data_IF_558630091186
#
_entry.id   IF_558630091186
#
_cell.length_a   1.000
_cell.length_b   1.000
_cell.length_c   1.000
_cell.angle_alpha   90.00
_cell.angle_beta   90.00
_cell.angle_gamma   90.00
#
_symmetry.space_group_name_H-M   'P 1'
#
loop_
_entity.id
_entity.type
_entity.pdbx_description
1 polymer ?
#
# COMPACT_ATOMS: atom_id res chain seq x y z
N UNK A 1 -12.08 -22.35 -3.89
CA UNK A 1 -11.88 -20.77 -4.76
C UNK A 1 -11.00 -20.26 -3.46
N UNK A 2 -9.55 -19.89 -3.47
CA UNK A 2 -8.64 -19.66 -2.42
C UNK A 2 -8.85 -17.91 -2.94
N UNK A 3 -9.38 -17.18 -1.71
CA UNK A 3 -9.16 -15.79 -2.16
C UNK A 3 -7.08 -15.45 -1.46
N UNK A 4 -6.29 -14.87 -1.93
CA UNK A 4 -6.53 -13.55 -2.53
C UNK A 4 -6.89 -13.28 -4.52
N UNK A 5 -7.97 -12.81 -4.88
CA UNK A 5 -7.41 -12.41 -5.77
C UNK A 5 -6.63 -10.70 -6.01
N UNK A 6 -5.61 -10.73 -6.64
CA UNK A 6 -4.96 -9.69 -6.54
C UNK A 6 -6.13 -8.81 -7.69
N UNK A 7 -6.06 -7.46 -6.33
CA UNK A 7 -7.05 -6.33 -7.16
C UNK A 7 -6.44 -5.55 -8.22
N UNK A 8 -6.76 -5.15 -9.24
CA UNK A 8 -6.69 -4.95 -10.17
C UNK A 8 -6.19 -2.90 -10.15
N UNK A 9 -7.38 -1.96 -8.80
CA UNK A 9 -6.77 -1.09 -8.42
C UNK A 9 -5.28 -1.26 -7.57
N UNK A 10 -4.80 -0.45 -7.54
CA UNK A 10 -3.23 -0.39 -6.92
C UNK A 10 -2.34 0.29 -7.63
N UNK A 11 -2.28 -1.39 -8.34
CA UNK A 11 -0.98 -1.58 -9.17
C UNK A 11 -0.54 -0.72 -10.45
N UNK A 12 -1.78 -0.17 -10.86
CA UNK A 12 -1.27 1.04 -12.21
C UNK A 12 -0.60 1.97 -11.69
N UNK A 13 -1.80 2.38 -9.94
CA UNK A 13 -1.65 3.85 -9.44
C UNK A 13 -0.03 3.96 -8.51
N UNK A 14 0.67 2.36 -8.19
CA UNK A 14 1.87 2.62 -7.82
C UNK A 14 2.94 2.81 -8.81
N UNK A 15 2.43 1.83 -10.34
CA UNK A 15 3.30 2.13 -11.25
C UNK A 15 3.27 3.36 -12.01
N UNK A 16 2.63 3.97 -11.91
CA UNK A 16 2.55 5.39 -11.95
C UNK A 16 2.84 6.26 -11.12
N UNK A 17 2.77 6.15 -10.20
CA UNK A 17 2.79 7.18 -9.17
C UNK A 17 4.68 6.85 -8.94
N UNK A 18 5.76 5.79 -9.23
CA UNK A 18 6.51 5.48 -8.88
C UNK A 18 7.55 5.73 -10.13
N UNK A 19 7.00 5.72 -11.45
CA UNK A 19 7.68 6.20 -12.75
C UNK A 19 7.84 7.85 -12.71
N UNK A 20 6.75 8.47 -11.93
CA UNK A 20 7.04 9.97 -11.70
C UNK A 20 7.90 10.12 -11.06
N UNK A 21 8.10 9.86 -9.54
CA UNK A 21 9.18 9.79 -9.00
C UNK A 21 10.59 9.50 -9.47
N UNK A 22 10.37 8.32 -10.06
CA UNK A 22 11.84 7.96 -11.09
C UNK A 22 12.68 8.81 -11.50
N UNK A 23 11.52 9.76 -12.67
CA UNK A 23 11.62 10.44 -13.12
C UNK A 23 11.91 11.75 -12.85
N UNK A 24 11.76 12.18 -11.63
CA UNK A 24 12.49 13.10 -10.48
C UNK A 24 13.77 12.66 -10.16
N UNK A 25 14.84 12.02 -10.31
CA UNK A 25 15.72 11.87 -9.74
C UNK A 25 15.28 10.75 -8.50
N UNK A 26 14.30 9.95 -8.02
CA UNK A 26 14.39 9.45 -6.44
C UNK A 26 14.31 8.64 -6.78
N UNK A 27 15.09 7.85 -5.45
CA UNK A 27 15.62 6.40 -5.48
C UNK A 27 13.45 5.99 -5.11
N UNK A 28 13.31 4.76 -5.94
CA UNK A 28 11.67 4.48 -5.64
C UNK A 28 11.92 2.98 -5.11
N UNK A 29 11.02 2.60 -4.29
CA UNK A 29 10.75 0.99 -3.81
C UNK A 29 9.30 1.06 -3.69
N UNK A 30 8.88 -0.17 -4.54
CA UNK A 30 7.49 -0.45 -4.08
C UNK A 30 7.68 -1.71 -3.42
N UNK A 31 6.61 -2.16 -2.28
CA UNK A 31 6.69 -2.70 -1.39
C UNK A 31 5.21 -3.65 -1.15
N UNK A 32 5.30 -4.92 -1.30
CA UNK A 32 4.46 -5.69 -1.18
C UNK A 32 4.32 -6.68 -0.27
N UNK A 33 3.02 -7.83 -0.41
CA UNK A 33 2.80 -9.11 0.01
C UNK A 33 3.60 -9.96 -1.30
N UNK A 34 4.05 -10.77 -1.14
CA UNK A 34 4.73 -11.99 -1.97
C UNK A 34 3.56 -12.24 -2.51
N UNK A 35 2.56 -12.34 -2.39
CA UNK A 35 1.22 -12.96 -3.44
C UNK A 35 1.64 -11.85 -4.31
N UNK A 36 1.63 -10.82 -4.27
CA UNK A 36 0.99 -9.77 -5.01
C UNK A 36 2.65 -9.22 -5.78
N UNK A 37 3.99 -10.19 -5.74
CA UNK A 37 4.75 -9.43 -6.26
C UNK A 37 4.82 -9.78 -7.88
N UNK A 38 4.26 -11.09 -8.05
CA UNK A 38 4.06 -11.43 -9.69
C UNK A 38 3.50 -10.20 -10.37
N UNK A 39 2.73 -9.62 -10.31
CA UNK A 39 1.20 -8.17 -10.50
C UNK A 39 1.97 -6.93 -10.69
N UNK A 40 2.55 -6.74 -9.28
CA UNK A 40 3.27 -5.97 -9.15
C UNK A 40 4.22 -5.62 -10.42
N UNK A 41 5.07 -6.54 -10.33
CA UNK A 41 6.35 -6.74 -10.82
C UNK A 41 5.99 -6.41 -12.38
N UNK A 42 4.71 -7.04 -13.00
CA UNK A 42 4.28 -7.25 -14.28
C UNK A 42 3.73 -5.88 -14.46
N UNK A 43 3.17 -5.29 -13.70
CA UNK A 43 2.39 -3.52 -13.92
C UNK A 43 3.46 -2.47 -14.10
N UNK A 44 5.11 -2.68 -13.69
CA UNK A 44 5.87 -2.01 -13.44
C UNK A 44 6.47 -2.48 -14.48
N UNK A 45 6.70 -3.89 -15.53
CA UNK A 45 7.15 -4.13 -16.86
C UNK A 45 6.54 -3.82 -17.52
N UNK A 46 4.99 -3.08 -17.53
CA UNK A 46 4.50 -3.35 -18.50
C UNK A 46 4.23 -1.62 -18.80
N UNK A 47 4.38 -0.54 -17.60
CA UNK A 47 4.63 0.61 -17.73
C UNK A 47 6.03 1.04 -17.99
N UNK A 48 7.36 0.34 -18.06
CA UNK A 48 8.43 0.39 -18.84
C UNK A 48 8.53 0.18 -20.41
N UNK A 49 7.60 -1.22 -20.48
CA UNK A 49 7.26 -0.83 -21.65
C UNK A 49 6.87 -0.04 -23.13
N UNK A 50 5.72 0.24 -22.15
CA UNK A 50 4.48 0.94 -22.95
C UNK A 50 5.22 2.98 -23.03
N UNK A 51 5.79 3.35 -22.15
CA UNK A 51 6.01 4.80 -21.45
C UNK A 51 7.89 4.53 -21.85
N UNK A 52 8.76 3.54 -21.91
CA UNK A 52 10.21 3.79 -22.14
C UNK A 52 10.87 3.63 -20.57
N UNK A 53 11.90 2.69 -20.21
CA UNK A 53 12.66 2.04 -19.63
C UNK A 53 13.02 3.32 -18.92
N UNK A 54 13.82 3.16 -17.13
CA UNK A 54 14.96 3.97 -16.78
C UNK A 54 15.83 4.32 -17.83
N UNK A 55 16.23 5.91 -17.58
CA UNK A 55 16.61 6.47 -18.92
C UNK A 55 18.01 6.63 -18.08
N UNK A 56 19.08 7.30 -18.83
CA UNK A 56 20.52 7.36 -17.97
C UNK A 56 20.51 8.39 -16.76
N UNK A 57 20.94 8.49 -15.46
CA UNK A 57 20.56 9.22 -14.45
C UNK A 57 19.24 8.96 -13.44
N UNK A 58 18.60 7.96 -14.22
CA UNK A 58 17.27 7.62 -13.29
C UNK A 58 17.88 6.02 -12.76
N UNK A 59 17.19 6.07 -11.39
CA UNK A 59 17.42 4.46 -10.70
C UNK A 59 16.28 4.02 -10.87
N UNK A 60 16.42 2.45 -11.30
CA UNK A 60 15.17 1.73 -11.66
C UNK A 60 14.46 1.67 -9.90
N UNK A 61 12.94 0.99 -10.11
CA UNK A 61 12.02 1.29 -9.59
C UNK A 61 12.60 -0.45 -8.51
N UNK A 62 12.97 -0.64 -7.35
CA UNK A 62 13.20 -2.00 -6.85
C UNK A 62 12.01 -2.13 -6.26
N UNK A 63 11.35 -3.61 -6.54
CA UNK A 63 10.57 -4.17 -5.48
C UNK A 63 11.02 -5.15 -4.66
N UNK A 64 10.11 -4.87 -3.69
CA UNK A 64 10.33 -5.65 -2.36
C UNK A 64 9.19 -6.90 -1.78
N UNK A 65 9.30 -8.03 -1.56
CA UNK A 65 8.16 -8.21 -1.21
C UNK A 65 8.31 -8.39 -0.14
N UNK A 66 6.96 -9.40 1.03
CA UNK A 66 7.30 -9.57 2.35
C UNK A 66 6.03 -10.74 2.51
N UNK A 67 6.69 -11.88 3.51
CA UNK A 67 5.88 -12.85 3.84
C UNK A 67 4.69 -12.49 4.61
N UNK A 68 3.51 -13.11 4.94
CA UNK A 68 2.17 -12.75 5.97
C UNK A 68 2.98 -12.78 7.26
N UNK A 69 2.36 -11.86 7.82
CA UNK A 69 2.53 -11.30 9.24
C UNK A 69 2.78 -10.33 9.33
N UNK A 70 4.02 -9.97 10.83
CA UNK A 70 4.04 -8.64 10.98
C UNK A 70 5.22 -8.34 10.64
N UNK A 71 6.16 -6.86 10.38
CA UNK A 71 7.03 -6.61 10.48
C UNK A 71 7.76 -5.45 11.24
N UNK A 72 9.11 -5.56 11.05
CA UNK A 72 10.33 -4.85 11.84
C UNK A 72 10.17 -3.32 10.89
N UNK A 73 9.22 -2.40 10.87
CA UNK A 73 9.00 -1.40 10.23
C UNK A 73 10.57 -0.59 10.24
N UNK A 74 10.76 -0.41 11.36
CA UNK A 74 12.01 0.27 11.80
C UNK A 74 13.06 0.08 11.03
N UNK A 75 13.69 -1.38 10.94
CA UNK A 75 14.15 -1.95 10.47
C UNK A 75 14.26 -1.83 8.36
N UNK A 76 12.71 -1.97 8.22
CA UNK A 76 12.61 -1.91 6.90
C UNK A 76 12.94 -0.98 6.12
N UNK A 77 12.56 1.03 7.10
CA UNK A 77 12.92 2.01 6.98
C UNK A 77 14.31 2.63 6.87
N UNK A 78 14.99 2.06 7.74
CA UNK A 78 16.54 2.04 8.21
C UNK A 78 17.43 1.68 7.23
N UNK A 79 16.98 0.10 6.54
CA UNK A 79 18.09 -0.47 6.16
C UNK A 79 17.91 -0.11 4.89
N UNK A 80 16.80 0.25 3.98
CA UNK A 80 16.30 0.93 3.08
C UNK A 80 16.73 2.63 2.41
N UNK A 81 17.13 3.17 3.65
CA UNK A 81 17.39 4.51 3.84
C UNK A 81 15.74 5.26 3.25
N UNK A 82 14.89 4.56 3.95
CA UNK A 82 13.09 5.31 3.19
C UNK A 82 12.93 6.99 3.71
N UNK A 83 12.68 7.77 3.92
CA UNK A 83 12.20 9.17 3.92
C UNK A 83 10.98 9.62 3.70
N UNK A 84 10.26 8.61 2.96
CA UNK A 84 8.99 8.88 2.41
C UNK A 84 7.40 7.98 2.13
N UNK A 85 6.42 7.75 2.57
CA UNK A 85 5.85 6.66 2.62
C UNK A 85 4.54 6.97 1.26
N UNK A 86 4.12 6.13 0.51
CA UNK A 86 3.07 6.04 -0.05
C UNK A 86 2.28 4.82 0.01
N UNK A 87 1.04 5.27 0.56
CA UNK A 87 0.27 3.69 0.51
C UNK A 87 -0.58 3.82 -0.88
N UNK A 88 -0.64 3.13 -1.71
CA UNK A 88 -1.95 3.15 -2.74
C UNK A 88 -3.06 2.00 -2.79
N UNK A 89 -4.14 2.05 -2.42
CA UNK A 89 -5.08 1.09 -2.45
C UNK A 89 -4.56 -0.05 -1.29
N UNK A 90 -4.19 -0.12 -0.45
CA UNK A 90 -3.22 -0.87 0.80
C UNK A 90 -4.48 -1.16 1.91
N UNK A 91 -4.66 -2.45 2.20
CA UNK A 91 -5.54 -2.14 3.13
C UNK A 91 -4.90 -2.51 4.10
N UNK A 92 -5.72 -1.50 4.94
CA UNK A 92 -5.38 -1.69 6.88
C UNK A 92 -6.33 -2.37 7.80
N UNK A 93 -5.84 -1.92 8.89
CA UNK A 93 -5.96 -2.99 10.54
C UNK A 93 -7.53 -1.59 10.61
N UNK A 94 -8.65 -2.68 11.08
CA UNK A 94 -10.01 -1.87 11.42
C UNK A 94 -9.32 -1.68 13.22
N UNK A 95 -10.39 -1.46 14.21
CA UNK A 95 -10.17 -1.49 15.54
C UNK A 95 -10.06 -2.13 16.03
N UNK A 96 -9.91 -3.81 15.64
CA UNK A 96 -9.88 -4.98 16.07
C UNK A 96 -8.61 -5.67 16.15
N UNK A 97 -7.74 -4.58 14.89
CA UNK A 97 -6.52 -4.85 14.35
C UNK A 97 -6.71 -6.05 13.19
N UNK A 98 -7.77 -6.49 13.05
CA UNK A 98 -8.05 -7.46 11.54
C UNK A 98 -8.02 -6.27 10.51
N UNK A 99 -7.51 -6.77 9.06
CA UNK A 99 -8.02 -6.26 7.69
C UNK A 99 -8.80 -6.76 7.39
N UNK A 100 -10.01 -6.22 6.56
CA UNK A 100 -11.05 -6.44 6.01
C UNK A 100 -11.53 -6.21 4.64
N UNK A 101 -12.08 -6.91 4.03
CA UNK A 101 -12.56 -6.41 2.41
C UNK A 101 -14.37 -5.44 2.76
N UNK A 102 -14.02 -4.80 1.82
CA UNK A 102 -15.46 -3.95 1.68
C UNK A 102 -16.76 -4.75 1.76
N UNK A 103 -16.52 -5.86 1.71
CA UNK A 103 -17.57 -6.81 2.02
C UNK A 103 -17.70 -7.42 3.59
N UNK A 104 -16.68 -7.06 4.44
CA UNK A 104 -16.62 -6.90 5.33
C UNK A 104 -16.06 -8.83 5.99
N UNK A 105 -15.59 -9.47 4.71
CA UNK A 105 -15.02 -10.38 5.34
C UNK A 105 -13.45 -10.37 5.90
N UNK A 106 -12.90 -11.05 6.61
CA UNK A 106 -11.81 -11.09 7.60
C UNK A 106 -10.43 -11.85 6.87
N UNK A 107 -9.68 -10.35 6.23
CA UNK A 107 -8.39 -11.39 5.64
C UNK A 107 -7.32 -11.71 6.48
N UNK A 108 -7.34 -11.51 7.04
CA UNK A 108 -6.44 -12.46 8.40
C UNK A 108 -6.51 -13.42 8.40
N UNK A 109 -7.58 -14.16 8.09
CA UNK A 109 -8.30 -15.44 7.88
C UNK A 109 -7.36 -16.48 6.86
N UNK A 110 -7.07 -15.65 6.14
CA UNK A 110 -5.91 -15.91 4.92
C UNK A 110 -4.75 -16.64 4.91
N UNK A 111 -4.28 -15.95 6.42
CA UNK A 111 -2.58 -15.83 6.64
C UNK A 111 -1.76 -15.01 5.37
N UNK A 112 -2.65 -14.72 4.63
CA UNK A 112 -1.71 -14.33 3.08
C UNK A 112 -1.09 -12.73 3.31
N UNK A 113 -1.79 -12.02 4.16
CA UNK A 113 -1.08 -10.39 4.50
C UNK A 113 -0.20 -10.39 5.04
N UNK A 114 0.64 -9.68 4.48
CA UNK A 114 1.97 -9.18 5.44
C UNK A 114 1.67 -7.19 5.88
N UNK A 115 2.12 -7.31 7.19
CA UNK A 115 1.40 -5.82 7.86
C UNK A 115 2.15 -4.49 7.34
N UNK A 116 2.36 -4.41 6.03
CA UNK A 116 3.00 -3.35 5.66
C UNK A 116 2.40 -1.94 6.08
N UNK A 117 0.92 -2.04 6.75
CA UNK A 117 0.25 -1.01 7.76
C UNK A 117 1.16 -0.45 9.27
N UNK A 118 2.27 -1.88 9.47
CA UNK A 118 3.05 -0.84 10.57
C UNK A 118 4.12 -0.07 10.22
N UNK A 119 4.33 0.00 8.96
CA UNK A 119 5.85 0.97 8.31
C UNK A 119 4.86 2.65 9.18
N UNK A 120 3.31 2.40 8.66
CA UNK A 120 2.92 3.92 9.05
C UNK A 120 2.41 4.26 9.81
N UNK A 121 2.36 3.69 11.28
CA UNK A 121 2.72 3.44 12.47
C UNK A 121 4.85 4.24 12.92
N UNK A 122 5.45 3.93 12.18
CA UNK A 122 6.53 4.30 12.50
C UNK A 122 6.47 5.99 11.95
N UNK A 123 6.17 6.70 13.00
CA UNK A 123 6.12 7.85 12.97
C UNK A 123 8.43 8.71 12.73
N UNK A 124 8.79 8.07 11.72
CA UNK A 124 9.80 8.41 11.50
C UNK A 124 10.37 9.07 10.20
N UNK A 125 9.20 9.04 9.43
CA UNK A 125 9.02 9.44 7.82
C UNK A 125 7.79 9.78 7.67
N UNK A 126 7.50 10.91 6.42
CA UNK A 126 6.56 11.56 6.00
C UNK A 126 5.69 10.89 5.09
N UNK A 127 4.37 10.68 5.33
CA UNK A 127 3.72 9.61 4.83
C UNK A 127 2.05 10.41 3.82
N UNK A 128 1.87 9.63 2.69
CA UNK A 128 0.44 10.13 2.29
C UNK A 128 0.31 8.27 1.77
N UNK A 129 -1.14 8.54 1.35
CA UNK A 129 -1.85 7.35 1.05
C UNK A 129 -2.95 7.71 0.11
N UNK A 130 -3.43 7.04 -0.62
CA UNK A 130 -4.59 7.17 -1.61
C UNK A 130 -5.37 5.54 -1.39
N UNK A 131 -7.18 5.81 -1.63
CA UNK A 131 -7.82 4.63 -0.89
C UNK A 131 -9.39 5.23 -1.70
N UNK A 132 -10.52 4.34 -1.84
CA UNK A 132 -11.54 4.79 -2.11
C UNK A 132 -12.86 4.28 -1.19
N UNK A 133 -12.34 2.91 -0.24
CA UNK A 133 -13.20 2.61 0.37
C UNK A 133 -13.11 2.46 1.43
N UNK A 134 -12.12 3.25 2.21
CA UNK A 134 -12.10 3.42 3.45
C UNK A 134 -11.23 2.42 4.46
N UNK A 135 -10.89 1.09 4.21
CA UNK A 135 -10.53 0.33 4.50
C UNK A 135 -9.01 0.12 4.22
N UNK A 136 -8.37 1.41 3.50
CA UNK A 136 -7.44 1.60 3.66
C UNK A 136 -6.15 2.16 4.62
N UNK A 137 -4.77 1.95 4.40
CA UNK A 137 -4.17 2.39 5.49
C UNK A 137 -4.04 3.76 4.82
N UNK A 138 -4.36 5.73 5.50
CA UNK A 138 -4.67 6.24 4.97
C UNK A 138 -5.88 6.91 5.89
N UNK A 139 -6.92 6.02 5.73
CA UNK A 139 -8.36 6.41 6.18
C UNK A 139 -8.74 6.24 7.17
N UNK A 140 -7.91 6.21 7.98
CA UNK A 140 -7.77 6.45 9.22
C UNK A 140 -8.22 8.04 9.86
N UNK A 141 -7.48 9.34 8.79
CA UNK A 141 -7.68 10.66 8.90
C UNK A 141 -9.10 10.98 8.79
N UNK A 142 -10.14 10.20 7.65
CA UNK A 142 -11.46 9.95 7.61
C UNK A 142 -12.36 9.51 8.60
N UNK A 143 -11.76 8.33 9.16
CA UNK A 143 -12.06 7.26 10.15
C UNK A 143 -13.54 7.64 10.49
N UNK A 144 -13.94 9.25 11.28
CA UNK A 144 -15.93 9.43 11.70
C UNK A 144 -16.49 9.06 10.48
N UNK A 145 -15.86 9.84 9.31
CA UNK A 145 -17.10 9.67 8.25
C UNK A 145 -17.33 8.80 7.55
N UNK A 146 -15.78 7.69 7.40
CA UNK A 146 -16.00 5.95 6.96
C UNK A 146 -16.98 5.34 7.79
N UNK A 147 -16.75 5.57 9.19
CA UNK A 147 -18.09 4.46 9.65
C UNK A 147 -19.44 5.24 9.93
N UNK A 148 -19.62 6.43 9.49
CA UNK A 148 -20.67 6.85 9.05
C UNK A 148 -21.65 6.92 7.59
N UNK A 149 -20.81 6.70 6.26
CA UNK A 149 -21.07 6.95 5.74
C UNK A 149 -20.73 5.63 4.46
N UNK A 150 -20.12 4.89 4.86
CA UNK A 150 -19.38 3.48 4.55
C UNK A 150 -20.40 2.34 4.69
N UNK A 151 -20.86 1.23 3.83
CA UNK A 151 -21.58 0.01 4.41
C UNK A 151 -21.05 -0.59 5.11
N UNK A 152 -20.70 -1.09 6.15
CA UNK A 152 -20.20 -1.91 6.83
C UNK A 152 -18.98 -1.20 7.89
N UNK A 153 -18.94 0.23 7.42
CA UNK A 153 -17.74 0.91 8.21
C UNK A 153 -17.37 1.26 9.54
N UNK A 154 -18.41 1.19 10.51
CA UNK A 154 -18.24 0.36 11.84
C UNK A 154 -17.61 -0.80 12.39
N UNK A 155 -17.08 -1.52 10.91
CA UNK A 155 -16.67 -3.13 11.55
C UNK A 155 -15.03 -2.77 10.34
N UNK A 156 -15.58 -1.89 8.85
CA UNK A 156 -14.07 -2.09 8.38
C UNK A 156 -12.96 -1.41 8.11
N UNK A 157 -13.66 0.23 8.77
CA UNK A 157 -12.86 0.97 9.01
C UNK A 157 -11.22 0.65 9.01
N UNK A 158 -10.69 1.41 8.47
CA UNK A 158 -8.79 1.43 8.76
C UNK A 158 -8.62 2.19 9.84
N UNK A 159 -7.85 1.95 11.00
CA UNK A 159 -7.72 3.32 12.06
C UNK A 159 -6.32 3.68 11.68
N UNK A 160 -5.36 3.22 10.68
CA UNK A 160 -4.21 3.53 10.06
C UNK A 160 -4.26 5.01 9.17
N UNK A 161 -3.82 6.38 9.59
CA UNK A 161 -3.61 7.39 9.57
C UNK A 161 -2.28 8.13 9.30
N UNK A 162 -2.74 8.47 7.68
CA UNK A 162 -1.18 9.12 7.02
C UNK A 162 -1.34 10.67 6.62
N UNK A 163 -0.20 11.36 7.05
CA UNK A 163 0.07 13.30 6.67
C UNK A 163 -1.06 13.04 5.61
N UNK A 164 -1.23 13.42 4.70
CA UNK A 164 -1.64 13.36 3.80
C UNK A 164 -2.97 12.16 2.81
N UNK A 165 -4.14 12.36 2.71
CA UNK A 165 -4.49 11.35 1.87
C UNK A 165 -5.63 12.03 1.26
N UNK A 166 -5.43 11.19 -0.01
CA UNK A 166 -6.29 11.57 -1.48
C UNK A 166 -7.33 10.47 -1.10
N UNK A 167 -8.37 10.91 -1.05
CA UNK A 167 -9.74 9.49 -1.28
C UNK A 167 -10.44 9.73 -3.02
N UNK A 168 -10.10 8.90 -3.53
CA UNK A 168 -10.91 9.32 -4.71
C UNK A 168 -12.36 8.08 -4.96
#
# INVERSE_FOLDING_TARGET
MTIPPTENDGPPGAASVSRMLRGMGKRVFVLTDDDNAAVIKATLDASDTEYGPPIEGETPVRLISFPPGDLDAAAIINENDLDYLIAIERCGPAEDGACYTMKGRNLNETQRISRLDQLFSCRLVGSAAVGDGGNEVGMGRRLAAVRKHIPLGGRIACVVAADRLVAA
#
